data_IF_864897909403
#
_entry.id   IF_864897909403
#
_cell.length_a   1.000
_cell.length_b   1.000
_cell.length_c   1.000
_cell.angle_alpha   90.00
_cell.angle_beta   90.00
_cell.angle_gamma   90.00
#
_symmetry.space_group_name_H-M   'P 1'
#
loop_
_entity.id
_entity.type
_entity.pdbx_description
1 polymer ?
#
# COMPACT_ATOMS: atom_id res chain seq x y z
N UNK A 1 7.01 -2.58 -10.64
CA UNK A 1 6.52 -1.46 -11.58
C UNK A 1 7.29 -1.27 -12.62
N UNK A 2 6.57 -0.87 -13.48
CA UNK A 2 6.36 -0.45 -14.88
C UNK A 2 7.12 1.08 -14.89
N UNK A 3 7.68 1.44 -16.30
CA UNK A 3 8.32 2.60 -16.32
C UNK A 3 7.14 3.89 -15.90
N UNK A 4 6.03 3.72 -16.19
CA UNK A 4 4.52 4.70 -16.15
C UNK A 4 4.31 4.43 -14.72
N UNK A 5 3.87 3.50 -13.87
CA UNK A 5 3.86 3.32 -12.92
C UNK A 5 4.85 4.26 -11.70
N UNK A 6 6.22 3.62 -12.55
CA UNK A 6 7.33 4.36 -11.70
C UNK A 6 7.41 6.06 -11.44
N UNK A 7 6.87 6.14 -13.08
CA UNK A 7 6.40 8.10 -13.34
C UNK A 7 5.68 8.41 -12.49
N UNK A 8 4.37 7.88 -12.60
CA UNK A 8 3.26 8.09 -11.77
C UNK A 8 4.01 8.42 -10.24
N UNK A 9 4.05 7.48 -9.70
CA UNK A 9 5.01 7.03 -8.29
C UNK A 9 5.94 8.65 -8.07
N UNK A 10 6.60 9.07 -9.10
CA UNK A 10 7.75 10.18 -8.71
C UNK A 10 6.42 11.50 -8.53
N UNK A 11 5.62 11.55 -9.68
CA UNK A 11 4.60 12.39 -10.08
C UNK A 11 3.57 12.74 -8.50
N UNK A 12 3.23 11.84 -7.54
CA UNK A 12 3.03 11.48 -6.78
C UNK A 12 3.59 11.49 -5.47
N UNK A 13 4.62 11.07 -5.81
CA UNK A 13 5.43 11.27 -3.84
C UNK A 13 6.93 12.42 -4.03
N UNK A 14 7.21 13.38 -5.32
CA UNK A 14 7.45 14.24 -5.34
C UNK A 14 9.00 14.02 -5.46
N UNK A 15 9.46 12.00 -6.28
CA UNK A 15 10.49 12.12 -6.65
C UNK A 15 11.18 11.50 -5.55
N UNK A 16 10.65 11.18 -4.14
CA UNK A 16 10.71 10.39 -3.42
C UNK A 16 11.45 9.18 -3.77
N UNK A 17 12.31 7.92 -3.17
CA UNK A 17 12.71 6.90 -3.86
C UNK A 17 11.86 5.88 -2.87
N UNK A 18 11.19 4.71 -3.63
CA UNK A 18 10.33 4.09 -2.23
C UNK A 18 11.29 3.05 -1.43
N UNK A 19 11.08 3.16 0.04
CA UNK A 19 11.68 2.16 0.36
C UNK A 19 11.10 0.99 0.63
N UNK A 20 10.01 0.62 -0.32
CA UNK A 20 8.57 -0.74 -0.48
C UNK A 20 8.30 -0.27 -1.40
N UNK A 21 7.95 -1.66 -2.21
CA UNK A 21 6.86 -1.25 -3.31
C UNK A 21 6.07 -2.88 -3.23
N UNK A 22 4.68 -2.89 -2.81
CA UNK A 22 4.31 -3.62 -2.69
C UNK A 22 3.12 -4.31 -3.72
N UNK A 23 3.04 -5.00 -4.91
CA UNK A 23 1.80 -5.30 -5.45
C UNK A 23 1.29 -6.00 -5.03
N UNK A 24 -0.18 -5.91 -4.91
CA UNK A 24 -1.45 -6.07 -4.03
C UNK A 24 -1.92 -7.34 -5.31
N UNK A 25 -2.65 -8.38 -4.35
CA UNK A 25 -3.79 -9.39 -5.70
C UNK A 25 -4.90 -8.59 -5.94
N UNK A 26 -5.69 -7.27 -5.38
CA UNK A 26 -6.52 -6.38 -5.44
C UNK A 26 -6.17 -5.84 -6.42
N UNK A 27 -7.38 -5.67 -7.76
CA UNK A 27 -6.98 -4.60 -8.91
C UNK A 27 -8.13 -3.91 -9.10
N UNK A 28 -8.24 -2.83 -9.94
CA UNK A 28 -9.14 -1.91 -9.96
C UNK A 28 -9.70 -2.02 -11.64
N UNK A 29 -10.71 -1.37 -12.18
CA UNK A 29 -10.92 -0.97 -13.46
C UNK A 29 -9.98 0.26 -13.58
N UNK A 30 -8.79 0.21 -14.10
CA UNK A 30 -8.18 1.43 -14.28
C UNK A 30 -8.51 1.21 -16.49
N UNK A 31 -9.91 1.49 -16.98
CA UNK A 31 -10.18 1.60 -17.84
C UNK A 31 -9.71 0.23 -18.86
N UNK A 32 -9.81 -1.18 -18.42
CA UNK A 32 -9.60 -1.73 -19.16
C UNK A 32 -10.41 -2.75 -18.84
N UNK A 33 -11.62 -2.74 -19.61
CA UNK A 33 -12.77 -3.66 -19.28
C UNK A 33 -13.13 -5.15 -18.74
N UNK A 34 -11.94 -5.78 -19.29
CA UNK A 34 -11.72 -6.90 -19.29
C UNK A 34 -10.78 -7.55 -18.56
N UNK A 35 -9.79 -6.77 -17.73
CA UNK A 35 -8.58 -6.91 -17.15
C UNK A 35 -8.38 -5.62 -15.93
N UNK A 36 -8.68 -6.65 -14.53
CA UNK A 36 -8.41 -5.51 -13.15
C UNK A 36 -7.11 -5.20 -13.80
N UNK A 37 -6.34 -3.68 -13.30
CA UNK A 37 -4.94 -3.69 -12.74
C UNK A 37 -4.92 -3.20 -11.19
N UNK A 38 -3.92 -4.15 -11.06
CA UNK A 38 -3.57 -4.35 -9.70
C UNK A 38 -2.84 -3.07 -9.11
N UNK A 39 -3.43 -2.84 -7.20
CA UNK A 39 -2.75 -1.94 -7.20
C UNK A 39 -1.69 -1.71 -6.26
N UNK A 40 -0.69 -0.95 -6.75
CA UNK A 40 0.52 -1.20 -6.12
C UNK A 40 0.46 -0.27 -4.46
N UNK A 41 0.96 -0.76 -3.60
CA UNK A 41 1.15 -0.13 -1.70
C UNK A 41 2.64 0.19 -2.05
N UNK A 42 3.16 1.74 -1.79
CA UNK A 42 4.21 2.39 -1.80
C UNK A 42 4.46 3.39 -0.91
N UNK A 43 6.06 2.74 0.11
CA UNK A 43 6.35 3.58 0.79
C UNK A 43 7.48 4.57 0.51
N UNK A 44 7.20 5.55 0.55
CA UNK A 44 7.49 6.86 -0.38
C UNK A 44 8.45 8.11 1.14
N UNK A 45 9.46 8.07 1.47
CA UNK A 45 9.84 9.03 2.50
C UNK A 45 8.94 8.95 4.16
N UNK A 46 7.63 9.57 3.73
CA UNK A 46 7.00 9.51 5.38
C UNK A 46 5.34 9.37 5.00
N UNK A 47 4.93 9.07 3.46
CA UNK A 47 4.15 8.95 3.04
C UNK A 47 3.80 7.25 2.36
N UNK A 48 2.82 6.48 2.52
CA UNK A 48 2.21 5.38 1.69
C UNK A 48 1.35 6.19 0.58
N UNK A 49 1.81 5.51 -0.67
CA UNK A 49 1.29 6.15 -1.70
C UNK A 49 0.88 4.64 -2.35
N UNK A 50 -0.82 4.69 -2.98
CA UNK A 50 -1.75 4.10 -3.60
C UNK A 50 -1.90 4.06 -5.00
N UNK A 51 -1.28 3.52 -6.11
CA UNK A 51 -1.25 3.63 -7.60
C UNK A 51 -1.32 2.49 -8.45
N UNK A 52 -2.60 2.71 -9.07
CA UNK A 52 -2.58 1.61 -10.34
C UNK A 52 -2.23 2.23 -11.92
N UNK A 53 -1.78 2.08 -13.04
CA UNK A 53 -2.17 2.57 -14.02
C UNK A 53 -2.51 1.32 -15.48
N UNK A 54 -3.37 1.91 -16.04
CA UNK A 54 -3.29 1.38 -17.72
C UNK A 54 -4.35 2.17 -18.23
N UNK A 55 -5.15 2.03 -18.44
CA UNK A 55 -5.85 3.42 -19.70
C UNK A 55 -6.25 4.40 -18.76
N UNK A 56 -6.62 4.62 -17.69
CA UNK A 56 -6.52 5.51 -16.24
C UNK A 56 -5.79 5.55 -15.39
N UNK A 57 -5.32 6.48 -14.97
CA UNK A 57 -4.03 6.52 -13.96
C UNK A 57 -5.08 6.81 -12.39
N UNK A 58 -4.54 6.03 -11.15
CA UNK A 58 -4.80 6.36 -10.39
C UNK A 58 -3.53 6.30 -9.11
N UNK A 59 -3.68 7.37 -8.52
CA UNK A 59 -2.95 7.73 -7.22
C UNK A 59 -3.74 8.03 -5.95
N UNK A 60 -3.26 7.59 -5.11
CA UNK A 60 -4.19 7.84 -3.23
C UNK A 60 -2.75 8.52 -3.05
N UNK A 61 -2.58 9.20 -1.85
CA UNK A 61 -1.16 9.67 -0.84
C UNK A 61 -1.65 9.63 0.52
N UNK A 62 -1.39 9.45 1.66
CA UNK A 62 -1.54 9.23 2.79
C UNK A 62 -0.34 9.27 3.82
N UNK A 63 -0.48 10.34 4.49
CA UNK A 63 1.04 10.02 5.31
C UNK A 63 0.63 8.65 6.18
N UNK A 64 1.71 8.27 6.76
CA UNK A 64 1.92 6.73 7.55
C UNK A 64 1.34 6.69 8.64
N UNK A 65 1.84 8.26 9.35
CA UNK A 65 1.28 8.73 10.81
C UNK A 65 0.08 8.28 10.97
N UNK A 66 -0.91 8.35 9.99
CA UNK A 66 -2.46 8.06 9.87
C UNK A 66 -2.55 6.35 9.80
N UNK A 67 -1.59 5.96 9.63
CA UNK A 67 -2.01 4.35 9.01
C UNK A 67 -1.48 3.35 10.69
N UNK A 68 -1.46 3.99 11.69
CA UNK A 68 -0.68 3.46 12.81
C UNK A 68 -1.66 2.51 13.50
N UNK A 69 -3.01 2.18 13.03
CA UNK A 69 -4.11 1.25 13.19
C UNK A 69 -4.44 -0.14 11.93
N UNK A 70 -3.63 0.00 11.15
CA UNK A 70 -3.33 -1.12 9.98
C UNK A 70 -3.16 -2.00 10.72
N UNK A 71 -3.91 -3.67 10.16
CA UNK A 71 -3.80 -4.78 10.02
C UNK A 71 -4.04 -5.66 9.31
N UNK A 72 -3.46 -7.13 9.68
CA UNK A 72 -3.87 -8.16 8.43
C UNK A 72 -4.78 -8.85 8.64
N UNK A 73 -6.02 -9.23 7.91
CA UNK A 73 -6.99 -9.67 8.41
C UNK A 73 -6.69 -11.42 7.85
N UNK A 74 -6.26 -12.51 9.01
CA UNK A 74 -6.11 -13.70 8.75
C UNK A 74 -7.27 -14.25 8.24
N UNK A 75 -8.33 -14.07 8.42
CA UNK A 75 -9.80 -14.64 7.76
C UNK A 75 -9.96 -14.61 6.59
N UNK A 76 -9.78 -13.44 5.77
CA UNK A 76 -9.61 -12.59 4.50
C UNK A 76 -8.73 -12.78 3.83
N UNK A 77 -7.49 -13.02 4.38
CA UNK A 77 -5.88 -12.46 3.76
C UNK A 77 -5.63 -11.08 3.08
N UNK A 78 -6.49 -10.39 3.66
CA UNK A 78 -6.43 -8.85 3.46
C UNK A 78 -5.52 -8.39 4.67
N UNK A 79 -4.55 -7.30 3.76
CA UNK A 79 -4.32 -6.10 4.51
C UNK A 79 -5.52 -5.03 4.50
N UNK A 80 -5.74 -4.57 5.76
CA UNK A 80 -6.46 -3.38 5.86
C UNK A 80 -5.65 -2.38 6.38
N UNK A 81 -5.28 -0.68 5.89
CA UNK A 81 -5.21 0.59 6.09
C UNK A 81 -5.96 1.30 7.06
N UNK A 82 -5.25 1.55 7.74
CA UNK A 82 -6.55 2.30 8.98
C UNK A 82 -5.61 3.11 10.36
N UNK A 83 -6.07 4.66 10.70
CA UNK A 83 -7.70 4.74 10.32
C UNK A 83 -6.99 5.73 8.30
N UNK A 84 -7.85 5.30 8.00
CA UNK A 84 -7.81 6.37 6.52
C UNK A 84 -9.17 6.48 5.75
N UNK A 85 -9.69 7.53 6.09
CA UNK A 85 -11.31 7.96 5.53
C UNK A 85 -11.42 8.13 4.15
N UNK A 86 -9.86 8.71 3.95
CA UNK A 86 -10.15 9.56 2.11
C UNK A 86 -9.63 8.78 1.30
N UNK A 87 -9.42 7.49 1.52
CA UNK A 87 -8.65 6.37 0.63
C UNK A 87 -10.10 5.31 0.33
N UNK A 88 -10.07 5.73 -1.24
CA UNK A 88 -11.20 5.06 -2.29
C UNK A 88 -10.58 3.15 -1.98
N UNK A 89 -9.31 3.13 -1.70
CA UNK A 89 -8.87 1.70 -1.51
C UNK A 89 -8.10 1.68 -0.38
N UNK A 90 -8.73 0.67 0.93
CA UNK A 90 -7.71 0.59 2.19
C UNK A 90 -7.74 -0.74 2.19
N UNK A 91 -8.08 -1.48 1.78
CA UNK A 91 -8.33 -3.27 1.94
C UNK A 91 -7.47 -3.88 0.63
N UNK A 92 -6.69 -4.52 0.73
CA UNK A 92 -5.90 -5.36 0.10
C UNK A 92 -5.46 -6.98 -0.14
N UNK A 93 -6.04 -7.60 -0.75
CA UNK A 93 -5.81 -9.02 -1.02
C UNK A 93 -4.04 -9.16 -1.09
N UNK A 94 -3.54 -9.70 -0.40
CA UNK A 94 -1.94 -10.01 -0.34
C UNK A 94 -1.46 -11.01 0.58
N UNK A 95 -0.32 -11.67 -0.13
CA UNK A 95 -0.25 -12.81 0.90
C UNK A 95 1.07 -12.08 2.36
N UNK A 96 0.82 -12.87 3.03
CA UNK A 96 1.10 -12.03 4.70
C UNK A 96 2.25 -11.76 4.99
N UNK A 97 3.34 -12.71 4.44
CA UNK A 97 4.83 -12.06 3.92
C UNK A 97 4.95 -10.57 3.70
N UNK A 98 4.06 -10.19 2.55
CA UNK A 98 4.10 -8.58 2.10
C UNK A 98 3.47 -7.65 3.00
N UNK A 99 2.35 -8.16 3.69
CA UNK A 99 1.59 -7.40 3.96
C UNK A 99 2.13 -7.45 6.08
N UNK A 100 2.82 -8.86 6.25
CA UNK A 100 4.04 -8.11 7.21
C UNK A 100 5.22 -7.02 6.97
N UNK A 101 5.93 -7.24 6.53
CA UNK A 101 6.69 -6.28 5.51
C UNK A 101 6.17 -4.50 5.70
N UNK A 102 5.14 -4.40 5.03
CA UNK A 102 4.41 -3.27 5.31
C UNK A 102 4.13 -2.51 6.91
N UNK A 103 3.32 -3.96 7.21
CA UNK A 103 2.84 -3.44 8.64
C UNK A 103 4.21 -2.91 9.43
N UNK A 104 5.06 -3.60 9.06
CA UNK A 104 6.34 -3.24 9.98
C UNK A 104 6.95 -1.96 10.24
N UNK A 105 6.59 -1.23 8.59
CA UNK A 105 6.80 0.26 8.33
C UNK A 105 5.87 1.15 8.86
N UNK A 106 4.99 0.17 8.92
CA UNK A 106 3.05 1.20 9.20
C UNK A 106 3.08 1.74 10.82
N UNK A 107 3.53 0.57 11.43
CA UNK A 107 3.64 0.54 13.19
C UNK A 107 4.26 -0.10 13.93
N UNK A 108 5.52 0.48 13.94
CA UNK A 108 6.73 0.38 14.30
C UNK A 108 6.80 0.16 15.79
N UNK A 109 5.82 0.54 16.49
CA UNK A 109 5.60 0.23 18.06
C UNK A 109 5.20 -1.31 18.45
N UNK A 110 4.44 -2.05 17.13
CA UNK A 110 3.73 -2.86 17.44
C UNK A 110 5.15 -4.51 17.53
N UNK A 111 6.60 -4.30 17.04
CA UNK A 111 7.27 -4.92 17.13
C UNK A 111 8.32 -4.29 18.45
N UNK A 112 7.97 -3.37 19.06
CA UNK A 112 8.73 -3.36 20.42
C UNK A 112 8.19 -4.17 21.54
N UNK A 113 7.27 -4.31 21.27
CA UNK A 113 6.42 -5.40 22.61
C UNK A 113 6.80 -7.43 22.49
N UNK A 114 7.14 -7.15 20.96
CA UNK A 114 7.25 -8.62 20.99
C UNK A 114 8.67 -9.06 21.15
N UNK A 115 9.78 -8.19 20.90
CA UNK A 115 10.99 -8.41 21.54
C UNK A 115 11.44 -8.52 22.96
N UNK A 116 10.25 -8.31 24.07
CA UNK A 116 10.58 -7.99 25.51
C UNK A 116 10.07 -9.37 26.09
N UNK A 117 9.06 -10.34 25.26
CA UNK A 117 8.62 -11.58 25.90
C UNK A 117 9.06 -12.83 25.21
N UNK A 118 10.04 -13.16 24.92
CA UNK A 118 11.08 -13.93 24.47
C UNK A 118 12.11 -14.41 25.42
#
# INVERSE_FOLDING_TARGET
MNEIEKQLLRETAGNAEPKLSIRSCEGIDAGRWWRRTPLWLCVTGADLVILAVARRRHAEKTPLATCTSSHYNHSTGELVIAPVENLRFNRFRMPLREAIRLLEILNPASLGHKLQNQ
#
